data_IF_881603071604
#
_entry.id   IF_881603071604
#
_cell.length_a   1.000
_cell.length_b   1.000
_cell.length_c   1.000
_cell.angle_alpha   90.00
_cell.angle_beta   90.00
_cell.angle_gamma   90.00
#
_symmetry.space_group_name_H-M   'P 1'
#
loop_
_entity.id
_entity.type
_entity.pdbx_description
1 polymer ?
#
# COMPACT_ATOMS: atom_id res chain seq x y z
N UNK A 1 7.21 -28.77 10.53
CA UNK A 1 6.48 -27.86 12.18
C UNK A 1 6.87 -26.41 11.15
N UNK A 2 5.99 -26.07 10.88
CA UNK A 2 5.65 -24.45 10.10
C UNK A 2 4.39 -23.80 10.46
N UNK A 3 4.60 -22.83 11.73
CA UNK A 3 3.58 -21.88 12.26
C UNK A 3 3.20 -20.82 12.24
N UNK A 4 2.84 -20.73 11.03
CA UNK A 4 2.01 -19.47 10.77
C UNK A 4 0.75 -19.24 11.06
N UNK A 5 0.38 -18.54 11.52
CA UNK A 5 -1.21 -17.99 11.98
C UNK A 5 -1.74 -17.81 10.80
N UNK A 6 -3.02 -18.46 10.60
CA UNK A 6 -4.01 -17.70 9.67
C UNK A 6 -3.85 -16.48 9.94
N UNK A 7 -4.29 -15.09 8.70
CA UNK A 7 -4.27 -13.87 8.81
C UNK A 7 -5.33 -13.31 8.78
N UNK A 8 -6.50 -13.80 9.25
CA UNK A 8 -8.11 -13.54 9.77
C UNK A 8 -7.75 -13.51 11.20
N UNK A 9 -6.16 -14.49 12.05
CA UNK A 9 -6.07 -13.89 13.24
C UNK A 9 -5.67 -13.26 13.74
N UNK A 10 -5.12 -12.05 12.97
CA UNK A 10 -4.23 -10.73 13.22
C UNK A 10 -5.38 -10.02 13.63
N UNK A 11 -4.67 -9.05 14.68
CA UNK A 11 -5.60 -7.73 15.09
C UNK A 11 -5.30 -6.61 13.68
N UNK A 12 -4.06 -6.32 13.49
CA UNK A 12 -3.73 -5.41 12.03
C UNK A 12 -3.23 -6.67 11.25
N UNK A 13 -3.00 -6.09 9.90
CA UNK A 13 -2.23 -6.90 8.54
C UNK A 13 -2.18 -5.53 8.26
N UNK A 14 -1.06 -6.07 7.66
CA UNK A 14 -0.36 -4.55 6.65
C UNK A 14 0.19 -5.55 5.61
N UNK A 15 -0.11 -5.21 4.24
CA UNK A 15 0.29 -5.95 2.70
C UNK A 15 1.00 -4.92 2.31
N UNK A 16 2.66 -4.83 1.79
CA UNK A 16 3.37 -4.33 1.05
C UNK A 16 3.49 -4.93 0.11
N UNK A 17 3.86 -4.03 -1.12
CA UNK A 17 5.06 -4.46 -1.88
C UNK A 17 4.74 -4.27 -3.68
N UNK A 18 5.16 -4.55 -4.40
CA UNK A 18 5.26 -4.30 -5.78
C UNK A 18 4.05 -5.22 -6.26
N UNK A 19 2.47 -4.98 -5.92
CA UNK A 19 1.11 -5.37 -6.47
C UNK A 19 1.19 -5.46 -8.01
N UNK A 20 1.89 -4.89 -8.93
CA UNK A 20 2.27 -4.92 -10.22
C UNK A 20 0.49 -4.06 -10.91
N UNK A 21 -0.24 -3.26 -10.22
CA UNK A 21 -1.43 -2.92 -11.13
C UNK A 21 -0.96 -1.79 -11.66
N UNK A 22 -1.73 -1.62 -12.69
CA UNK A 22 -1.14 -0.56 -13.62
C UNK A 22 -2.48 0.66 -13.92
N UNK A 23 -2.23 1.56 -14.42
CA UNK A 23 -3.05 3.08 -14.97
C UNK A 23 -3.50 2.56 -16.04
N UNK A 24 -4.43 1.96 -16.49
CA UNK A 24 -5.27 2.08 -17.65
C UNK A 24 -5.41 3.40 -18.26
N UNK A 25 -4.08 3.51 -19.19
CA UNK A 25 -4.73 5.12 -19.67
C UNK A 25 -3.50 5.05 -21.34
N UNK A 26 -3.71 5.42 -22.12
CA UNK A 26 -2.05 5.45 -22.80
C UNK A 26 -0.80 7.00 -22.39
N UNK A 27 0.14 6.24 -22.64
CA UNK A 27 1.33 7.13 -22.51
C UNK A 27 1.25 9.02 -22.19
N UNK A 28 0.54 9.56 -23.91
CA UNK A 28 0.71 10.59 -23.22
C UNK A 28 -0.77 11.35 -22.71
N UNK A 29 -1.76 10.86 -22.37
CA UNK A 29 -2.74 11.37 -22.00
C UNK A 29 -2.28 10.90 -20.08
N UNK A 30 -1.52 10.00 -20.16
CA UNK A 30 -0.87 10.04 -18.61
C UNK A 30 0.19 11.19 -17.78
N UNK A 31 1.09 11.20 -19.03
CA UNK A 31 2.20 12.71 -19.24
C UNK A 31 1.37 13.81 -19.13
N UNK A 32 0.27 14.01 -19.42
CA UNK A 32 -0.28 15.23 -19.72
C UNK A 32 -1.11 15.39 -18.36
N UNK A 33 -1.35 14.58 -17.67
CA UNK A 33 -2.64 14.25 -16.13
C UNK A 33 -1.16 14.88 -14.86
N UNK A 34 -0.29 14.04 -15.30
CA UNK A 34 0.69 14.26 -14.47
C UNK A 34 1.71 15.75 -14.32
N UNK A 35 1.87 16.19 -15.29
CA UNK A 35 2.43 17.83 -15.78
C UNK A 35 1.25 18.89 -15.57
N UNK A 36 -0.06 18.34 -15.70
CA UNK A 36 -1.34 19.39 -14.87
C UNK A 36 -1.60 19.46 -13.72
N UNK A 37 -0.68 18.44 -13.08
CA UNK A 37 -1.27 17.91 -11.50
C UNK A 37 -2.40 16.93 -11.18
N UNK A 38 -3.00 16.57 -12.27
CA UNK A 38 -4.06 15.82 -12.39
C UNK A 38 -4.79 14.52 -11.65
N UNK A 39 -3.73 14.24 -10.96
CA UNK A 39 -3.83 12.80 -10.19
C UNK A 39 -4.77 11.92 -9.93
N UNK A 40 -5.99 12.85 -9.59
CA UNK A 40 -7.46 12.04 -9.22
C UNK A 40 -7.90 11.13 -10.27
N UNK A 41 -7.70 12.18 -12.14
CA UNK A 41 -8.25 11.62 -12.85
C UNK A 41 -7.19 10.36 -13.03
N UNK A 42 -6.13 10.38 -13.05
CA UNK A 42 -5.22 8.82 -13.45
C UNK A 42 -5.55 8.20 -12.58
N UNK A 43 -5.33 8.27 -11.02
CA UNK A 43 -6.06 7.62 -10.06
C UNK A 43 -7.63 6.76 -10.36
N UNK A 44 -8.30 7.51 -10.84
CA UNK A 44 -9.82 6.47 -11.03
C UNK A 44 -9.44 5.68 -12.62
N UNK A 45 -8.73 5.29 -12.82
CA UNK A 45 -8.30 4.43 -13.55
C UNK A 45 -6.86 3.72 -13.32
N UNK A 46 -7.05 3.51 -12.54
CA UNK A 46 -5.55 2.67 -11.46
C UNK A 46 -6.57 1.60 -10.90
N UNK A 47 -5.55 0.40 -11.81
CA UNK A 47 -6.74 -0.86 -11.85
C UNK A 47 -6.49 -1.70 -10.37
N UNK A 48 -5.50 -1.50 -9.14
CA UNK A 48 -5.80 -1.85 -7.55
C UNK A 48 -7.11 -1.01 -7.42
N UNK A 49 -6.93 0.15 -7.19
CA UNK A 49 -8.54 0.74 -6.56
C UNK A 49 -10.17 0.41 -7.77
N UNK A 50 -10.18 0.07 -8.20
CA UNK A 50 -11.09 -0.25 -9.36
C UNK A 50 -11.28 -1.55 -8.95
N UNK A 51 -10.13 -2.57 -8.73
CA UNK A 51 -10.71 -4.39 -8.41
C UNK A 51 -10.49 -4.16 -7.29
N UNK A 52 -10.60 -3.01 -5.95
CA UNK A 52 -10.63 -3.19 -4.32
C UNK A 52 -12.31 -2.57 -4.25
N UNK A 53 -12.71 -1.70 -5.07
CA UNK A 53 -14.06 -1.35 -5.18
C UNK A 53 -15.12 -1.55 -5.44
N UNK A 54 -14.94 -2.77 -6.29
CA UNK A 54 -15.49 -4.02 -6.61
C UNK A 54 -15.35 -5.26 -6.01
N UNK A 55 -14.36 -5.21 -4.88
CA UNK A 55 -14.64 -6.20 -3.55
C UNK A 55 -13.90 -7.16 -4.26
N UNK A 56 -13.30 -7.38 -5.44
CA UNK A 56 -12.59 -8.23 -5.79
C UNK A 56 -11.53 -8.84 -5.19
N UNK A 57 -10.59 -7.91 -4.53
CA UNK A 57 -9.11 -7.72 -4.09
C UNK A 57 -9.43 -7.67 -2.96
N UNK A 58 -8.37 -8.08 -1.72
CA UNK A 58 -8.06 -7.14 -0.82
C UNK A 58 -9.04 -6.32 0.13
N UNK A 59 -10.46 -7.68 0.33
CA UNK A 59 -11.40 -7.47 1.06
C UNK A 59 -11.44 -6.97 2.58
N UNK A 60 -12.01 -5.71 2.74
CA UNK A 60 -11.93 -4.92 3.99
C UNK A 60 -9.89 -4.36 4.23
N UNK A 61 -9.85 -4.50 2.93
CA UNK A 61 -8.16 -3.43 3.62
C UNK A 61 -8.76 -2.06 2.91
N UNK A 62 -8.17 -0.86 3.44
CA UNK A 62 -7.87 0.16 3.58
C UNK A 62 -6.30 0.37 2.31
N UNK A 63 -6.68 1.80 2.11
CA UNK A 63 -5.08 1.78 1.42
C UNK A 63 -5.24 3.77 1.67
N UNK A 64 -4.19 4.44 2.46
CA UNK A 64 -4.34 5.95 2.60
C UNK A 64 -4.23 6.33 0.82
N UNK A 65 -4.64 7.93 0.75
CA UNK A 65 -4.52 8.69 -0.48
C UNK A 65 -3.21 8.42 -0.96
N UNK A 66 -3.30 8.55 -2.50
CA UNK A 66 -2.01 8.68 -2.99
C UNK A 66 -1.65 9.57 -3.81
N UNK A 67 -1.37 11.01 -2.80
CA UNK A 67 -1.09 11.99 -2.53
C UNK A 67 0.75 12.22 -3.40
N UNK A 68 1.04 11.38 -4.10
CA UNK A 68 2.18 11.36 -4.60
C UNK A 68 2.57 10.64 -6.09
N UNK A 69 3.26 11.02 -6.83
CA UNK A 69 3.36 10.80 -8.41
C UNK A 69 3.32 9.22 -8.68
N UNK A 70 3.24 8.77 -9.76
CA UNK A 70 3.62 7.13 -10.22
C UNK A 70 4.91 6.77 -9.75
N UNK A 71 5.12 5.34 -9.39
CA UNK A 71 5.97 4.88 -8.63
C UNK A 71 7.33 4.22 -9.45
N UNK A 72 6.24 3.45 -10.97
CA UNK A 72 6.99 3.21 -11.40
C UNK A 72 6.52 3.72 -13.06
N UNK A 73 7.46 3.34 -14.41
CA UNK A 73 8.20 3.08 -14.59
C UNK A 73 9.74 4.42 -14.55
N UNK A 74 10.68 4.79 -14.17
CA UNK A 74 11.76 5.86 -14.20
C UNK A 74 12.63 5.24 -14.97
N UNK A 75 13.18 6.14 -15.18
CA UNK A 75 14.65 5.70 -16.18
C UNK A 75 15.52 5.75 -15.04
N UNK A 76 16.48 4.85 -14.53
CA UNK A 76 17.74 4.82 -13.21
C UNK A 76 18.01 5.75 -13.00
N UNK A 77 18.24 6.39 -11.84
CA UNK A 77 18.93 7.93 -11.51
C UNK A 77 18.19 9.17 -12.29
N UNK A 78 17.07 9.04 -12.49
CA UNK A 78 16.43 9.91 -13.48
C UNK A 78 15.01 10.24 -12.85
N UNK A 79 14.48 11.18 -12.95
CA UNK A 79 12.58 11.57 -12.46
C UNK A 79 12.06 11.55 -13.78
N UNK A 80 12.73 10.58 -15.21
CA UNK A 80 11.94 10.93 -16.11
C UNK A 80 11.04 9.80 -16.25
N UNK A 81 9.86 9.40 -16.84
CA UNK A 81 9.59 8.40 -17.20
C UNK A 81 9.90 7.51 -17.94
N UNK A 82 10.16 6.40 -17.98
CA UNK A 82 10.47 5.70 -19.43
C UNK A 82 10.32 5.97 -20.48
N UNK A 83 11.91 6.24 -20.71
CA UNK A 83 12.25 7.14 -22.71
C UNK A 83 12.47 6.06 -22.99
N UNK A 84 12.74 4.83 -22.87
CA UNK A 84 12.72 3.21 -23.95
C UNK A 84 11.38 3.37 -24.42
N UNK A 85 11.79 2.84 -25.37
CA UNK A 85 10.89 1.98 -27.02
C UNK A 85 9.87 1.88 -26.46
N UNK A 86 9.68 1.13 -25.01
CA UNK A 86 8.52 0.52 -24.66
C UNK A 86 7.22 1.80 -24.34
N UNK A 87 7.73 2.84 -24.03
CA UNK A 87 6.78 3.91 -22.98
C UNK A 87 5.73 3.90 -22.26
N UNK A 88 6.15 3.22 -21.39
CA UNK A 88 5.48 2.19 -20.30
C UNK A 88 4.61 3.66 -19.52
N UNK A 89 3.43 3.19 -19.52
CA UNK A 89 2.11 4.08 -18.85
C UNK A 89 2.76 4.17 -17.20
N UNK A 90 3.02 5.56 -16.62
CA UNK A 90 3.71 5.66 -15.66
C UNK A 90 2.55 5.29 -14.31
N UNK A 91 2.81 4.35 -13.37
CA UNK A 91 1.66 3.23 -12.56
C UNK A 91 2.12 3.68 -11.19
N UNK A 92 1.24 3.77 -10.33
CA UNK A 92 1.16 3.23 -8.92
C UNK A 92 1.64 1.80 -8.64
N UNK A 93 2.86 0.75 -8.53
CA UNK A 93 3.03 -0.32 -8.65
C UNK A 93 3.08 -1.05 -7.21
N UNK A 94 3.65 0.13 -6.64
CA UNK A 94 4.15 -0.14 -4.90
C UNK A 94 3.31 0.15 -4.41
N UNK A 95 2.43 -0.46 -3.23
CA UNK A 95 1.41 -0.02 -2.38
C UNK A 95 1.64 -0.55 -0.84
N UNK A 96 1.02 0.37 -0.06
CA UNK A 96 0.77 -0.08 1.53
C UNK A 96 -0.81 -0.24 1.79
N UNK A 97 -1.18 -1.46 2.15
CA UNK A 97 -2.21 -1.46 2.64
C UNK A 97 -2.37 -1.95 3.33
N UNK A 98 -3.48 -1.65 4.76
CA UNK A 98 -3.92 -2.41 5.29
C UNK A 98 -5.36 -3.01 6.41
N UNK A 99 -5.35 -4.19 6.92
CA UNK A 99 -6.72 -3.78 7.30
C UNK A 99 -6.73 -4.44 9.27
N UNK A 100 -7.97 -4.14 9.57
CA UNK A 100 -7.51 -4.13 11.06
C UNK A 100 -8.44 -4.56 11.60
N UNK A 101 -9.21 -5.53 12.75
CA UNK A 101 -10.15 -5.72 13.53
C UNK A 101 -10.74 -4.82 14.19
N UNK A 102 -12.11 -4.13 13.62
CA UNK A 102 -13.44 -3.49 14.77
C UNK A 102 -13.92 -4.12 15.84
N UNK A 103 -13.87 -4.42 16.86
CA UNK A 103 -14.59 -5.46 17.55
C UNK A 103 -14.94 -4.90 19.17
N UNK A 104 -16.33 -5.44 19.20
CA UNK A 104 -16.49 -5.71 20.90
C UNK A 104 -15.96 -6.40 21.89
N UNK A 105 -14.89 -6.48 21.51
CA UNK A 105 -13.72 -7.06 22.74
C UNK A 105 -12.25 -6.29 22.73
N UNK A 106 -12.07 -5.31 22.28
CA UNK A 106 -10.84 -4.85 21.43
C UNK A 106 -10.51 -4.11 20.21
N UNK A 107 -10.57 -2.72 20.22
CA UNK A 107 -10.06 -2.00 18.78
C UNK A 107 -9.03 -1.88 18.39
N UNK A 108 -8.84 -2.47 17.35
CA UNK A 108 -7.50 -1.89 16.50
C UNK A 108 -7.83 -0.81 15.82
N UNK A 109 -6.88 0.24 16.05
CA UNK A 109 -7.11 1.56 14.86
C UNK A 109 -6.26 1.90 14.48
N UNK A 110 -6.19 1.66 13.28
CA UNK A 110 -4.86 2.00 12.24
C UNK A 110 -5.18 3.23 11.77
N UNK A 111 -4.29 4.37 12.09
CA UNK A 111 -4.14 5.71 11.17
C UNK A 111 -3.12 5.92 10.29
N UNK A 112 -2.88 5.72 9.16
CA UNK A 112 -1.77 5.96 8.48
C UNK A 112 -1.37 7.36 8.51
N UNK A 113 -0.41 8.42 8.91
CA UNK A 113 -0.02 9.56 9.44
C UNK A 113 1.00 9.97 8.16
N UNK A 114 1.44 8.88 7.17
CA UNK A 114 2.29 9.22 6.21
C UNK A 114 2.07 8.25 4.73
N UNK A 115 1.97 8.59 4.05
CA UNK A 115 2.24 7.18 2.79
C UNK A 115 2.72 8.36 1.89
N UNK A 116 3.93 8.13 0.94
CA UNK A 116 4.52 8.90 0.12
C UNK A 116 5.83 7.56 -0.84
N UNK A 117 6.16 8.41 -1.25
CA UNK A 117 7.93 8.29 -1.98
C UNK A 117 8.94 8.63 -1.21
N UNK A 118 9.84 8.03 -1.44
CA UNK A 118 10.84 8.43 -0.66
C UNK A 118 12.25 8.98 -2.29
N UNK A 119 11.85 10.19 -2.92
CA UNK A 119 12.38 10.72 -3.76
C UNK A 119 13.80 10.92 -3.67
N UNK A 120 14.25 11.11 -2.97
CA UNK A 120 16.24 10.92 -2.73
C UNK A 120 16.78 9.96 -3.73
N UNK A 121 16.12 8.48 -3.56
CA UNK A 121 16.65 7.12 -3.66
C UNK A 121 16.16 6.95 -5.70
N UNK A 122 17.02 7.11 -6.14
CA UNK A 122 16.73 6.60 -7.33
C UNK A 122 17.66 5.58 -8.48
N UNK A 123 18.23 4.72 -7.54
CA UNK A 123 18.70 3.42 -8.14
C UNK A 123 18.11 2.87 -8.46
N UNK A 124 16.93 2.94 -8.41
CA UNK A 124 16.13 1.37 -9.03
C UNK A 124 14.85 2.28 -10.41
N UNK A 125 14.38 1.65 -11.04
CA UNK A 125 13.24 2.42 -11.86
C UNK A 125 11.80 2.18 -11.54
N UNK A 126 12.03 1.74 -9.81
CA UNK A 126 10.79 2.50 -9.16
C UNK A 126 11.57 3.54 -8.12
N UNK A 127 10.45 4.44 -7.09
CA UNK A 127 10.41 5.03 -6.11
C UNK A 127 10.20 4.36 -4.91
N UNK A 128 11.03 4.13 -4.31
CA UNK A 128 10.58 3.48 -2.63
C UNK A 128 9.00 4.12 -2.29
N UNK A 129 8.45 3.17 -1.84
CA UNK A 129 7.21 3.76 -1.21
C UNK A 129 7.44 3.36 0.63
N UNK A 130 7.02 4.08 1.43
CA UNK A 130 6.59 4.12 2.70
C UNK A 130 6.08 4.74 3.27
N UNK A 131 5.40 3.83 4.34
CA UNK A 131 3.68 4.57 5.29
C UNK A 131 4.23 4.74 6.48
N UNK A 132 3.61 5.74 7.65
CA UNK A 132 3.81 5.50 9.07
C UNK A 132 2.41 5.43 9.71
N UNK A 133 2.29 3.98 9.92
CA UNK A 133 0.63 3.46 10.25
C UNK A 133 1.25 3.74 12.05
N UNK A 134 -0.06 4.40 12.84
CA UNK A 134 -0.11 3.94 14.00
C UNK A 134 -0.77 3.02 14.83
N UNK A 135 -0.63 2.04 15.51
CA UNK A 135 -1.84 0.98 15.39
C UNK A 135 -1.94 0.95 17.03
N UNK A 136 -3.23 1.65 17.97
CA UNK A 136 -3.49 1.26 19.17
C UNK A 136 -4.30 0.06 19.35
N UNK A 137 -3.47 -1.03 19.98
CA UNK A 137 -4.06 -2.02 20.45
C UNK A 137 -4.28 -1.91 21.08
N UNK A 138 -5.45 -2.30 21.97
CA UNK A 138 -6.67 -2.55 22.93
C UNK A 138 -6.24 -3.52 23.60
N UNK A 139 -5.15 -3.44 24.71
CA UNK A 139 -5.00 -5.04 26.34
C UNK A 139 -5.58 -5.45 26.74
N UNK A 140 -5.60 -6.57 25.94
CA UNK A 140 -6.90 -8.03 26.50
C UNK A 140 -6.32 -8.45 28.00
N UNK A 141 -7.29 -8.26 28.95
CA UNK A 141 -7.49 -9.10 30.25
C UNK A 141 -7.08 -10.40 30.20
N UNK A 142 -5.71 -11.30 30.45
CA UNK A 142 -5.42 -12.30 30.48
C UNK A 142 -5.14 -13.04 31.98
N UNK A 143 -6.42 -13.88 31.66
CA UNK A 143 -6.40 -14.45 33.28
C UNK A 143 -5.88 -15.92 33.34
N UNK A 144 -4.42 -16.07 32.53
CA UNK A 144 -3.83 -17.04 32.19
C UNK A 144 -3.07 -16.43 32.86
N UNK A 145 -1.86 -17.84 33.43
CA UNK A 145 -0.23 -17.57 33.92
C UNK A 145 0.60 -17.13 32.91
N UNK A 146 1.39 -16.08 33.68
CA UNK A 146 2.14 -14.42 32.96
C UNK A 146 3.20 -15.30 32.17
N UNK A 147 3.21 -16.42 31.95
CA UNK A 147 4.04 -16.90 30.27
C UNK A 147 3.39 -17.71 29.55
N UNK A 148 2.98 -17.18 28.47
CA UNK A 148 2.87 -17.06 27.18
C UNK A 148 2.78 -15.84 26.31
N UNK A 149 3.81 -15.35 25.26
CA UNK A 149 3.52 -14.73 24.18
C UNK A 149 2.61 -13.55 24.41
N UNK A 150 2.83 -12.44 24.68
CA UNK A 150 1.69 -11.32 24.80
C UNK A 150 1.78 -10.59 23.47
N UNK A 151 2.62 -11.01 22.72
CA UNK A 151 3.16 -10.42 21.16
C UNK A 151 2.10 -9.47 20.44
N UNK A 152 1.76 -8.39 20.74
CA UNK A 152 0.93 -7.74 19.52
C UNK A 152 1.12 -8.52 17.89
N UNK A 153 -0.26 -8.70 17.94
CA UNK A 153 -0.65 -9.62 16.70
C UNK A 153 -0.85 -9.13 15.53
N UNK A 154 0.20 -8.12 15.03
CA UNK A 154 0.19 -7.70 14.08
C UNK A 154 1.14 -8.48 12.76
N UNK A 155 0.71 -8.46 11.27
CA UNK A 155 1.40 -9.07 10.62
C UNK A 155 1.87 -8.27 9.06
N UNK A 156 2.92 -8.41 9.06
CA UNK A 156 3.42 -7.45 7.73
C UNK A 156 3.67 -8.98 6.52
N UNK A 157 3.20 -8.45 5.46
CA UNK A 157 2.90 -9.10 4.14
C UNK A 157 4.01 -8.63 3.22
N UNK A 158 4.72 -9.22 2.43
CA UNK A 158 4.89 -8.88 1.49
C UNK A 158 5.33 -9.40 -0.05
#
# INVERSE_FOLDING_TARGET
DGGHRPLDKHEAVVWVGDLNYRVESNRKAADMLIRENMLEVMQANDQLRREMSKGRVFGGYEEPPLDFPPTYKYDKGLDTYDSSAKQRVPSWTDRVLFKYVVGERGDAVVSAEEYGTVDDVKTSDHRPVAARLTVLLTPRTCNLPMYTDLGSRACIVQ
#
